data_IF_451237476074
#
_entry.id   IF_451237476074
#
_cell.length_a   1.000
_cell.length_b   1.000
_cell.length_c   1.000
_cell.angle_alpha   90.00
_cell.angle_beta   90.00
_cell.angle_gamma   90.00
#
_symmetry.space_group_name_H-M   'P 1'
#
loop_
_entity.id
_entity.type
_entity.pdbx_description
1 polymer ?
#
# COMPACT_ATOMS: atom_id res chain seq x y z
N UNK A 1 -16.96 -6.58 -0.01
CA UNK A 1 -16.07 -7.22 0.63
C UNK A 1 -14.90 -6.34 0.45
N UNK A 2 -13.69 -6.02 1.72
CA UNK A 2 -12.46 -5.81 1.60
C UNK A 2 -11.84 -6.55 0.65
N UNK A 3 -11.06 -5.63 -0.37
CA UNK A 3 -9.55 -5.53 -0.85
C UNK A 3 -8.41 -4.58 -0.81
N UNK A 4 -7.44 -5.33 0.14
CA UNK A 4 -6.65 -4.77 0.29
C UNK A 4 -5.46 -4.50 -0.51
N UNK A 5 -4.77 -3.13 -0.59
CA UNK A 5 -4.10 -2.60 -1.70
C UNK A 5 -2.75 -2.46 -1.31
N UNK A 6 -1.47 -2.55 -1.74
CA UNK A 6 -0.18 -1.87 -0.92
C UNK A 6 0.32 -1.71 -1.79
N UNK A 7 1.06 -0.01 -1.53
CA UNK A 7 2.06 0.70 -2.26
C UNK A 7 3.17 0.13 -1.25
N UNK A 8 4.06 -0.37 -2.33
CA UNK A 8 5.78 0.11 -2.22
C UNK A 8 6.65 0.65 -2.40
N UNK A 9 7.93 1.34 -2.62
CA UNK A 9 8.74 1.70 -3.35
C UNK A 9 9.86 1.04 -3.99
N UNK A 10 9.34 -0.09 -3.99
CA UNK A 10 10.84 -1.21 -4.46
C UNK A 10 10.38 -3.11 -4.25
N UNK A 11 10.88 -3.09 -4.65
CA UNK A 11 10.65 -5.10 -5.28
C UNK A 11 10.92 -5.68 -3.99
N UNK A 12 12.01 -4.98 -3.54
CA UNK A 12 12.28 -5.72 -1.95
C UNK A 12 11.64 -5.74 -1.22
N UNK A 13 10.78 -3.97 -0.73
CA UNK A 13 10.21 -3.93 0.03
C UNK A 13 8.39 -5.00 -0.09
N UNK A 14 8.46 -5.17 -1.59
CA UNK A 14 7.01 -5.74 -2.22
C UNK A 14 6.81 -7.57 -1.28
N UNK A 15 8.51 -7.94 -1.80
CA UNK A 15 9.28 -9.36 -1.34
C UNK A 15 8.19 -9.36 0.49
N UNK A 16 9.06 -8.22 1.32
CA UNK A 16 8.66 -7.84 2.61
C UNK A 16 7.27 -7.97 2.42
N UNK A 17 6.72 -7.10 2.29
CA UNK A 17 5.24 -7.18 2.72
C UNK A 17 4.52 -8.77 2.21
N UNK A 18 4.81 -9.23 1.22
CA UNK A 18 4.48 -10.43 1.34
C UNK A 18 4.69 -11.61 2.00
N UNK A 19 5.76 -11.49 2.58
CA UNK A 19 6.51 -12.54 3.46
C UNK A 19 5.86 -11.87 4.89
N UNK A 20 5.75 -10.72 5.29
CA UNK A 20 5.08 -10.36 6.39
C UNK A 20 3.21 -10.84 6.32
N UNK A 21 2.95 -10.18 5.48
CA UNK A 21 1.28 -10.89 5.57
C UNK A 21 1.31 -12.39 5.50
N UNK A 22 2.17 -12.95 4.68
CA UNK A 22 2.14 -14.43 4.76
C UNK A 22 2.38 -15.17 6.36
N UNK A 23 3.24 -14.62 6.78
CA UNK A 23 3.48 -15.15 8.01
C UNK A 23 2.74 -14.37 9.88
N UNK A 24 2.48 -13.37 9.13
CA UNK A 24 1.83 -13.05 10.42
C UNK A 24 0.38 -13.20 9.91
N UNK A 25 -0.76 -13.52 9.17
CA UNK A 25 -1.47 -13.40 9.01
C UNK A 25 -2.01 -15.30 8.49
N UNK A 26 -1.00 -16.03 7.83
CA UNK A 26 -1.01 -17.49 8.02
C UNK A 26 -1.93 -17.26 6.23
N UNK A 27 -2.10 -16.35 5.87
CA UNK A 27 -2.63 -15.73 3.99
C UNK A 27 -1.90 -17.09 3.01
N UNK A 28 -2.19 -17.51 2.08
CA UNK A 28 -0.90 -18.38 1.33
C UNK A 28 -0.49 -17.65 0.17
N UNK A 29 0.57 -17.59 -1.00
CA UNK A 29 0.39 -17.19 -2.05
C UNK A 29 -0.51 -17.17 -3.52
N UNK A 30 -1.79 -17.87 -3.30
CA UNK A 30 -2.80 -17.90 -3.79
C UNK A 30 -3.97 -16.70 -3.52
N UNK A 31 -4.01 -15.66 -2.12
CA UNK A 31 -4.46 -14.73 -1.74
C UNK A 31 -3.72 -13.23 -2.67
N UNK A 32 -2.44 -13.62 -2.91
CA UNK A 32 -2.43 -12.22 -3.57
C UNK A 32 -2.78 -12.53 -4.92
N UNK A 33 -3.07 -11.27 -5.80
CA UNK A 33 -3.14 -10.75 -7.32
C UNK A 33 -4.36 -10.40 -7.20
N UNK A 34 -4.62 -9.97 -8.72
CA UNK A 34 -6.02 -9.08 -8.90
C UNK A 34 -7.33 -9.07 -8.98
N UNK A 35 -7.69 -11.05 -8.80
CA UNK A 35 -9.05 -10.97 -8.25
C UNK A 35 -9.18 -11.37 -6.50
N UNK A 36 -7.95 -11.32 -6.36
CA UNK A 36 -7.99 -11.95 -4.79
C UNK A 36 -7.91 -11.16 -3.58
N UNK A 37 -7.42 -11.55 -2.47
CA UNK A 37 -8.06 -10.51 -1.05
C UNK A 37 -6.57 -9.42 -1.35
N UNK A 38 -5.45 -9.74 -1.47
CA UNK A 38 -4.51 -8.29 -1.54
C UNK A 38 -3.49 -8.39 -2.16
N UNK A 39 -3.19 -7.15 -3.09
CA UNK A 39 -2.92 -6.62 -4.17
C UNK A 39 -1.88 -5.74 -4.01
N UNK A 40 -0.39 -6.52 -4.94
CA UNK A 40 1.14 -5.39 -4.20
C UNK A 40 1.17 -4.39 -5.38
N UNK A 41 1.79 -3.21 -5.41
CA UNK A 41 2.16 -2.01 -6.31
C UNK A 41 3.13 -1.52 -6.16
N UNK A 42 3.58 -1.04 -7.18
CA UNK A 42 4.93 -0.19 -7.40
C UNK A 42 4.87 1.54 -7.91
N UNK A 43 3.56 1.25 -8.48
CA UNK A 43 3.07 2.83 -8.94
C UNK A 43 1.91 2.73 -7.97
N UNK A 44 1.59 4.43 -7.65
CA UNK A 44 0.37 4.83 -7.18
C UNK A 44 -0.80 5.00 -8.48
N UNK A 45 -0.75 5.25 -9.80
CA UNK A 45 -1.63 4.90 -10.63
C UNK A 45 -2.01 3.67 -11.03
N UNK A 46 -1.35 2.49 -10.61
CA UNK A 46 -2.12 1.34 -10.79
C UNK A 46 -2.84 0.91 -9.55
N UNK A 47 -2.57 1.68 -8.50
CA UNK A 47 -3.75 1.94 -7.47
C UNK A 47 -4.60 2.01 -7.32
N UNK A 48 -4.29 3.58 -8.37
CA UNK A 48 -5.52 4.33 -8.21
C UNK A 48 -6.37 3.56 -9.30
N UNK A 49 -5.85 3.06 -10.66
CA UNK A 49 -6.65 2.15 -11.44
C UNK A 49 -7.80 0.66 -10.54
N UNK A 50 -7.18 0.60 -10.08
CA UNK A 50 -7.41 -0.78 -9.10
C UNK A 50 -8.74 -0.14 -8.18
N UNK A 51 -8.03 0.91 -7.51
CA UNK A 51 -9.05 0.81 -6.76
C UNK A 51 -10.56 1.63 -7.04
N UNK A 52 -10.48 2.11 -8.17
CA UNK A 52 -11.91 2.88 -8.75
C UNK A 52 -12.54 1.73 -9.48
N UNK A 53 -11.90 0.50 -9.58
CA UNK A 53 -12.28 -0.62 -10.31
C UNK A 53 -13.03 -1.37 -9.09
N UNK A 54 -12.92 -1.72 -8.03
CA UNK A 54 -13.10 -2.07 -6.98
C UNK A 54 -14.14 -1.55 -6.25
N UNK A 55 -14.32 0.01 -6.70
CA UNK A 55 -15.47 1.02 -6.00
C UNK A 55 -16.94 0.66 -7.20
N UNK A 56 -16.69 0.44 -8.63
CA UNK A 56 -17.72 0.22 -9.39
C UNK A 56 -17.88 -1.18 -9.26
N UNK A 57 -17.32 -2.42 -8.95
CA UNK A 57 -17.42 -3.54 -8.46
C UNK A 57 -18.53 -3.48 -7.24
N UNK A 58 -18.45 -2.60 -6.40
CA UNK A 58 -19.16 -2.55 -5.00
C UNK A 58 -18.56 -3.00 -3.79
N UNK A 59 -16.69 -3.39 -4.30
CA UNK A 59 -16.17 -3.37 -3.06
C UNK A 59 -15.30 -1.90 -2.78
N UNK A 60 -14.50 -2.56 -1.10
CA UNK A 60 -14.28 -1.82 -0.83
C UNK A 60 -12.46 -1.93 -0.36
N UNK A 61 -12.18 -0.70 -1.11
CA UNK A 61 -10.18 -0.65 -1.32
C UNK A 61 -9.86 0.03 -0.04
N UNK A 62 -8.96 -1.00 1.01
CA UNK A 62 -8.17 -0.72 1.77
C UNK A 62 -6.23 -0.58 1.33
N UNK A 63 -6.64 0.77 1.00
CA UNK A 63 -5.15 0.97 0.51
C UNK A 63 -3.85 1.68 1.43
N UNK A 64 -2.95 0.24 1.89
CA UNK A 64 -1.84 0.60 2.47
C UNK A 64 -0.45 1.29 1.66
N UNK A 65 -0.11 2.46 2.56
CA UNK A 65 1.05 2.97 2.28
C UNK A 65 2.44 3.34 2.76
N UNK A 66 3.51 2.70 2.29
CA UNK A 66 4.85 2.01 3.13
C UNK A 66 5.83 2.75 2.10
N UNK A 67 6.32 4.05 3.54
CA UNK A 67 7.40 4.84 3.05
C UNK A 67 7.58 5.65 2.05
N UNK A 68 6.18 5.61 1.47
CA UNK A 68 6.32 7.17 0.24
C UNK A 68 6.60 8.43 1.09
N UNK A 69 7.45 8.75 1.09
CA UNK A 69 7.87 10.24 1.75
C UNK A 69 7.25 11.33 0.80
N UNK A 70 7.67 11.23 -0.68
CA UNK A 70 8.04 12.18 -1.49
C UNK A 70 6.89 12.38 -2.58
N UNK A 71 6.06 11.67 -2.65
CA UNK A 71 5.10 11.43 -3.69
C UNK A 71 4.34 10.84 -3.77
N UNK A 72 3.22 10.84 -2.45
CA UNK A 72 1.83 10.44 -2.24
C UNK A 72 0.65 11.28 -3.40
N UNK A 73 0.67 10.45 -4.48
CA UNK A 73 -0.54 10.83 -5.41
C UNK A 73 -1.72 11.25 -4.74
N UNK A 74 -2.21 12.92 -4.80
CA UNK A 74 -3.13 13.10 -4.42
C UNK A 74 -4.54 12.42 -4.62
N UNK A 75 -4.53 11.89 -6.11
CA UNK A 75 -5.65 10.98 -6.56
C UNK A 75 -5.82 9.53 -5.85
N UNK A 76 -4.82 9.58 -4.22
CA UNK A 76 -5.39 8.40 -3.60
C UNK A 76 -6.59 8.95 -2.55
N UNK A 77 -5.88 10.02 -2.22
CA UNK A 77 -6.84 10.33 -1.00
C UNK A 77 -8.56 10.96 -1.64
N UNK A 78 -8.62 10.48 -2.62
CA UNK A 78 -10.14 10.56 -3.04
C UNK A 78 -10.61 8.75 -2.68
N UNK A 79 -9.91 7.99 -2.01
CA UNK A 79 -10.55 6.89 -1.35
C UNK A 79 -10.91 6.78 -0.07
N UNK A 80 -11.44 6.20 0.51
CA UNK A 80 -12.40 6.20 1.60
C UNK A 80 -11.47 5.78 2.61
N UNK A 81 -10.78 5.09 2.65
CA UNK A 81 -9.82 4.39 3.73
C UNK A 81 -8.33 3.54 2.95
N UNK A 82 -7.43 4.36 3.64
CA UNK A 82 -5.89 4.87 3.67
C UNK A 82 -5.35 4.48 4.97
N UNK A 83 -4.11 3.71 5.27
CA UNK A 83 -3.31 3.60 6.12
C UNK A 83 -1.99 4.35 5.33
N UNK A 84 -0.99 4.93 5.86
CA UNK A 84 0.08 5.25 5.44
C UNK A 84 0.81 5.03 6.52
N UNK A 85 2.09 4.68 6.41
CA UNK A 85 3.54 4.59 7.28
C UNK A 85 4.68 5.45 7.17
N UNK A 86 4.37 6.75 8.01
CA UNK A 86 5.52 7.21 8.18
C UNK A 86 6.73 7.08 7.99
N UNK A 87 7.95 7.81 7.39
CA UNK A 87 9.36 6.89 7.48
C UNK A 87 9.99 7.85 9.00
N UNK A 88 11.33 6.74 9.23
CA UNK A 88 11.75 7.53 10.33
C UNK A 88 12.04 8.57 10.27
N UNK A 89 11.62 9.60 11.41
CA UNK A 89 12.00 10.79 11.69
C UNK A 89 13.46 10.87 11.96
N UNK A 90 13.93 11.89 10.47
CA UNK A 90 15.57 11.67 10.42
C UNK A 90 15.88 13.15 11.72
N UNK A 91 16.96 12.63 11.91
CA UNK A 91 17.17 13.59 13.73
C UNK A 91 17.90 14.71 13.01
N UNK A 92 16.74 15.67 13.85
CA UNK A 92 17.31 16.92 13.72
C UNK A 92 18.49 17.38 14.09
N UNK A 93 19.40 17.90 13.00
CA UNK A 93 20.34 18.36 13.32
C UNK A 93 20.54 19.33 14.04
N UNK A 94 20.36 19.61 15.40
CA UNK A 94 20.60 20.99 16.20
C UNK A 94 22.06 20.92 16.76
N UNK A 95 22.54 21.14 15.83
CA UNK A 95 23.98 21.68 16.01
C UNK A 95 24.74 22.83 15.09
N UNK A 96 24.07 23.86 15.38
CA UNK A 96 24.89 24.85 14.64
C UNK A 96 24.67 26.01 16.18
N UNK A 97 25.69 26.06 17.46
CA UNK A 97 26.24 26.95 17.55
C UNK A 97 27.15 27.60 16.99
#
# INVERSE_FOLDING_TARGET
RLCTLVLANSPERLGEWRRGLQDCLGISRSDFGPERGVVLFESPEAVVQKAERLLDEKKLPLIVMDETEDQINLSLLQFPLWMAFAPEPQPTSSYMY
#
